data_IF_955320079454
#
_entry.id   IF_955320079454
#
_cell.length_a   1.000
_cell.length_b   1.000
_cell.length_c   1.000
_cell.angle_alpha   90.00
_cell.angle_beta   90.00
_cell.angle_gamma   90.00
#
_symmetry.space_group_name_H-M   'P 1'
#
loop_
_entity.id
_entity.type
_entity.pdbx_description
1 polymer ?
#
# COMPACT_ATOMS: atom_id res chain seq x y z
N UNK A 1 -39.40 55.74 21.96
CA UNK A 1 -41.07 55.67 22.06
C UNK A 1 -41.15 54.34 21.33
N UNK A 2 -40.99 52.74 21.65
CA UNK A 2 -41.97 52.14 22.35
C UNK A 2 -43.67 52.60 22.04
N UNK A 3 -44.08 51.06 21.30
CA UNK A 3 -45.22 51.25 21.14
C UNK A 3 -45.11 49.66 21.45
N UNK A 4 -46.29 49.14 21.74
CA UNK A 4 -46.20 47.79 22.35
C UNK A 4 -47.83 46.51 21.95
N UNK A 5 -47.83 45.90 21.74
CA UNK A 5 -48.84 44.48 22.07
C UNK A 5 -50.25 44.77 21.45
N UNK A 6 -51.24 44.35 21.47
CA UNK A 6 -51.53 42.67 21.51
C UNK A 6 -52.04 41.82 20.65
N UNK A 7 -51.58 40.21 21.21
CA UNK A 7 -52.55 39.07 21.13
C UNK A 7 -54.03 38.82 20.41
N UNK A 8 -53.96 37.24 20.01
CA UNK A 8 -54.89 36.37 20.28
C UNK A 8 -55.39 35.71 18.82
N UNK A 9 -55.14 34.22 18.58
CA UNK A 9 -55.41 33.56 19.69
C UNK A 9 -55.04 31.67 18.93
N UNK A 10 -54.89 31.19 19.47
CA UNK A 10 -54.15 29.23 19.17
C UNK A 10 -55.62 28.70 19.10
N UNK A 11 -54.72 27.35 18.17
CA UNK A 11 -55.07 26.69 17.67
C UNK A 11 -53.75 25.35 17.62
N UNK A 12 -53.69 24.90 18.70
CA UNK A 12 -53.54 23.29 18.76
C UNK A 12 -53.36 22.08 18.03
N UNK A 13 -52.12 21.69 17.58
CA UNK A 13 -52.68 20.32 17.09
C UNK A 13 -51.23 19.13 18.13
N UNK A 14 -51.66 18.39 19.05
CA UNK A 14 -50.45 18.02 19.88
C UNK A 14 -49.95 16.76 19.35
N UNK A 15 -49.10 16.75 18.37
CA UNK A 15 -48.43 14.74 17.95
C UNK A 15 -47.56 14.68 18.91
N UNK A 16 -48.10 13.70 19.74
CA UNK A 16 -46.84 12.74 20.92
C UNK A 16 -46.59 11.52 19.96
N UNK A 17 -45.52 11.54 20.08
CA UNK A 17 -44.92 10.12 19.67
C UNK A 17 -43.46 10.32 19.95
N UNK A 18 -43.84 9.34 21.56
CA UNK A 18 -42.32 9.16 22.46
C UNK A 18 -42.65 7.21 21.91
N UNK A 19 -41.75 6.82 21.51
CA UNK A 19 -41.12 5.35 21.71
C UNK A 19 -39.85 5.60 21.63
N UNK A 20 -39.16 4.51 22.59
CA UNK A 20 -37.90 4.53 23.10
C UNK A 20 -37.86 3.24 23.81
N UNK A 21 -37.14 2.94 22.96
CA UNK A 21 -36.44 1.09 23.17
C UNK A 21 -35.42 1.07 21.71
N UNK A 22 -34.73 0.39 21.77
CA UNK A 22 -33.77 -0.47 23.07
C UNK A 22 -32.21 -0.24 22.71
N UNK A 23 -31.10 0.15 23.37
CA UNK A 23 -29.95 -0.37 23.33
C UNK A 23 -29.69 -1.65 22.34
N UNK A 24 -29.12 -1.77 21.10
CA UNK A 24 -28.19 -2.88 20.73
C UNK A 24 -27.14 -2.46 19.43
N UNK A 25 -26.00 -2.64 19.96
CA UNK A 25 -24.60 -2.46 19.43
C UNK A 25 -24.18 -1.32 18.64
N UNK A 26 -22.85 -1.34 19.26
CA UNK A 26 -21.61 -1.18 18.63
C UNK A 26 -21.45 -2.42 18.38
N UNK A 27 -21.05 -2.48 16.69
CA UNK A 27 -21.04 -3.66 15.97
C UNK A 27 -21.99 -3.90 14.82
N UNK A 28 -21.75 -4.14 13.41
CA UNK A 28 -20.56 -4.61 12.99
C UNK A 28 -20.34 -3.41 12.11
N UNK A 29 -18.83 -2.54 11.94
CA UNK A 29 -18.00 -2.27 10.95
C UNK A 29 -18.16 -3.42 10.08
N UNK A 30 -18.49 -3.17 8.80
CA UNK A 30 -18.23 -4.38 7.67
C UNK A 30 -16.84 -4.20 7.52
N UNK A 31 -16.40 -5.09 8.16
CA UNK A 31 -14.55 -5.22 8.02
C UNK A 31 -15.07 -6.30 6.70
N UNK A 32 -14.94 -5.41 5.01
CA UNK A 32 -14.77 -5.76 3.85
C UNK A 32 -13.62 -7.05 4.08
N UNK A 33 -14.17 -8.06 4.10
CA UNK A 33 -13.11 -9.40 3.18
C UNK A 33 -13.04 -9.12 1.85
N UNK A 34 -12.03 -7.92 1.64
CA UNK A 34 -11.75 -7.32 0.45
C UNK A 34 -10.70 -8.63 -0.05
N UNK A 35 -11.41 -9.63 -0.84
CA UNK A 35 -11.21 -10.16 -1.52
C UNK A 35 -11.01 -9.21 -3.39
N UNK A 36 -9.98 -8.60 -2.96
CA UNK A 36 -10.07 -6.93 -3.84
C UNK A 36 -10.18 -7.57 -5.34
N UNK A 37 -11.21 -8.11 -6.02
CA UNK A 37 -11.52 -7.77 -7.46
C UNK A 37 -11.36 -5.94 -7.68
N UNK A 38 -10.96 -5.41 -6.80
CA UNK A 38 -10.67 -3.73 -7.17
C UNK A 38 -9.46 -3.67 -8.03
N UNK A 39 -9.82 -3.25 -9.04
CA UNK A 39 -8.66 -2.41 -10.17
C UNK A 39 -7.30 -1.81 -9.55
N UNK A 40 -6.69 -3.07 -9.30
CA UNK A 40 -5.25 -3.17 -8.47
C UNK A 40 -4.58 -1.81 -9.94
N UNK A 41 -4.96 -1.37 -10.92
CA UNK A 41 -4.42 -1.17 -12.04
C UNK A 41 -3.59 -1.60 -12.76
N UNK A 42 -3.77 -2.93 -12.60
CA UNK A 42 -3.07 -4.01 -13.70
C UNK A 42 -3.92 -4.51 -14.94
N UNK A 43 -4.85 -3.63 -14.98
CA UNK A 43 -5.37 -4.09 -15.84
C UNK A 43 -5.23 -4.75 -17.61
N UNK A 44 -3.59 -3.85 -17.98
CA UNK A 44 -2.54 -4.08 -18.78
C UNK A 44 -1.73 -5.59 -18.45
N UNK A 45 -1.36 -6.19 -17.50
CA UNK A 45 -0.75 -6.98 -16.95
C UNK A 45 -0.76 -8.20 -15.96
N UNK A 46 -1.06 -9.08 -16.95
CA UNK A 46 -2.13 -10.56 -16.52
C UNK A 46 -0.75 -11.35 -15.30
N UNK A 47 -1.30 -11.40 -14.45
CA UNK A 47 -0.76 -12.06 -12.80
C UNK A 47 -1.82 -13.07 -12.16
N UNK A 48 -1.22 -13.56 -11.27
CA UNK A 48 -2.26 -14.68 -10.44
C UNK A 48 -1.57 -14.29 -9.36
N UNK A 49 -2.46 -13.88 -8.28
CA UNK A 49 -2.09 -13.75 -6.59
C UNK A 49 -1.25 -14.98 -6.16
N UNK A 50 -0.17 -15.03 -5.46
CA UNK A 50 0.38 -15.61 -4.65
C UNK A 50 0.92 -15.28 -3.94
N UNK A 51 0.88 -16.04 -2.69
CA UNK A 51 1.17 -15.44 -0.84
C UNK A 51 2.72 -14.93 -1.09
N UNK A 52 2.38 -13.79 -0.76
CA UNK A 52 3.99 -13.11 -0.35
C UNK A 52 5.39 -13.66 0.57
N UNK A 53 4.57 -14.30 1.25
CA UNK A 53 5.16 -15.12 2.31
C UNK A 53 6.15 -17.00 1.39
N UNK A 54 5.84 -16.94 0.06
CA UNK A 54 6.04 -17.99 -0.26
C UNK A 54 7.32 -17.58 -1.54
N UNK A 55 7.65 -16.14 -0.89
CA UNK A 55 8.73 -15.53 -2.01
C UNK A 55 9.91 -16.49 -1.91
N UNK A 56 10.88 -16.26 -2.83
CA UNK A 56 12.22 -17.08 -2.33
C UNK A 56 13.13 -15.60 -1.44
N UNK A 57 12.84 -14.89 -1.33
CA UNK A 57 13.52 -13.78 -0.31
C UNK A 57 12.49 -13.89 1.10
N UNK A 58 11.58 -14.44 1.37
CA UNK A 58 10.52 -14.34 2.41
C UNK A 58 11.73 -14.42 3.69
N UNK A 59 11.81 -15.77 3.86
CA UNK A 59 12.47 -15.82 5.07
C UNK A 59 13.36 -15.63 6.26
N UNK A 60 14.18 -14.46 5.65
CA UNK A 60 15.23 -13.58 6.32
C UNK A 60 14.04 -12.21 6.12
N UNK A 61 13.66 -11.84 5.47
CA UNK A 61 13.41 -10.19 4.55
C UNK A 61 11.93 -9.77 5.19
N UNK A 62 10.83 -10.89 4.93
CA UNK A 62 9.85 -11.04 5.67
C UNK A 62 9.17 -11.00 7.19
N UNK A 63 7.93 -10.60 7.77
CA UNK A 63 7.92 -10.98 8.84
C UNK A 63 6.80 -12.14 8.88
N UNK A 64 6.56 -13.08 8.17
CA UNK A 64 5.85 -14.05 7.53
C UNK A 64 5.35 -14.54 8.90
N UNK A 65 3.50 -14.70 9.18
CA UNK A 65 3.42 -16.30 9.87
C UNK A 65 3.89 -17.30 10.13
N UNK A 66 4.16 -17.74 11.51
CA UNK A 66 4.18 -19.03 11.38
C UNK A 66 3.78 -20.17 10.67
N UNK A 67 2.59 -19.99 10.79
CA UNK A 67 1.52 -20.40 9.67
C UNK A 67 1.52 -20.51 8.33
N UNK A 68 1.83 -21.48 7.57
CA UNK A 68 2.09 -21.49 6.42
C UNK A 68 0.51 -21.15 5.47
N UNK A 69 -0.54 -20.21 5.66
CA UNK A 69 -1.29 -19.80 4.84
C UNK A 69 -0.88 -19.29 3.61
N UNK A 70 -1.14 -19.23 2.42
CA UNK A 70 -0.93 -19.13 1.41
C UNK A 70 -1.92 -17.72 1.10
N UNK A 71 -2.43 -17.49 1.75
CA UNK A 71 -3.39 -16.24 1.49
C UNK A 71 -3.08 -15.28 2.35
N UNK A 72 -2.00 -15.37 3.48
CA UNK A 72 -1.63 -14.42 4.39
C UNK A 72 0.06 -14.02 3.95
N UNK A 73 -0.26 -12.64 3.48
CA UNK A 73 1.41 -12.00 3.33
C UNK A 73 2.23 -11.61 4.98
N UNK A 74 2.85 -10.67 4.63
CA UNK A 74 3.60 -10.24 5.94
C UNK A 74 2.88 -9.49 6.61
N UNK A 75 3.18 -9.26 7.87
CA UNK A 75 3.11 -8.30 8.37
C UNK A 75 4.17 -7.16 8.32
N UNK A 76 4.15 -6.13 8.76
CA UNK A 76 4.50 -4.56 7.86
C UNK A 76 6.13 -4.67 8.09
N UNK A 77 6.90 -4.71 7.12
CA UNK A 77 8.17 -4.88 6.94
C UNK A 77 8.56 -3.44 6.61
N UNK A 78 9.70 -2.60 6.22
CA UNK A 78 10.28 -1.48 5.53
C UNK A 78 11.36 -1.95 4.89
N UNK A 79 11.62 -1.78 3.55
CA UNK A 79 12.95 -1.39 2.82
C UNK A 79 13.34 -0.53 2.00
N UNK A 80 14.81 -0.16 2.52
CA UNK A 80 15.73 1.18 1.89
C UNK A 80 17.11 0.75 1.21
N UNK A 81 17.10 1.17 0.59
CA UNK A 81 19.22 1.20 0.03
C UNK A 81 19.94 2.20 1.12
N UNK A 82 19.23 2.85 2.09
CA UNK A 82 19.86 2.63 3.23
C UNK A 82 20.60 2.12 4.32
N UNK A 83 21.30 1.95 4.99
CA UNK A 83 21.67 1.31 5.64
C UNK A 83 21.25 0.99 7.07
N UNK A 84 20.98 2.68 7.48
CA UNK A 84 20.37 2.23 9.00
C UNK A 84 19.33 3.65 8.72
N UNK A 85 18.35 3.31 9.98
CA UNK A 85 17.56 4.60 10.35
C UNK A 85 17.66 6.16 10.35
N UNK A 86 17.45 6.86 9.34
CA UNK A 86 17.53 8.01 9.39
C UNK A 86 19.27 8.30 8.24
N UNK A 87 19.54 7.16 7.98
CA UNK A 87 20.57 7.47 6.46
C UNK A 87 19.96 7.98 5.27
N UNK A 88 20.57 8.92 4.81
CA UNK A 88 19.50 9.68 3.49
C UNK A 88 18.90 8.62 2.41
N UNK A 89 18.34 7.65 2.23
CA UNK A 89 17.06 7.09 1.80
C UNK A 89 16.87 7.77 0.32
N UNK A 90 17.26 6.95 -1.08
CA UNK A 90 16.57 7.59 -2.13
C UNK A 90 15.61 6.96 -2.41
N UNK A 91 15.40 5.33 -2.04
CA UNK A 91 13.76 4.68 -1.56
C UNK A 91 13.27 4.17 -0.40
N UNK A 92 12.05 4.53 -0.25
CA UNK A 92 11.72 3.61 0.72
C UNK A 92 10.74 2.53 -0.21
N UNK A 93 10.63 0.99 0.22
CA UNK A 93 9.64 0.20 0.45
C UNK A 93 8.82 0.41 1.06
N UNK A 94 7.88 0.02 1.45
CA UNK A 94 6.85 -0.75 2.44
C UNK A 94 5.84 -2.03 1.74
N UNK A 95 6.20 -2.83 2.77
CA UNK A 95 5.40 -4.86 2.81
C UNK A 95 4.25 -5.12 3.75
N UNK A 96 2.87 -4.90 3.39
CA UNK A 96 2.32 -5.38 4.21
C UNK A 96 1.24 -6.48 3.23
N UNK A 97 1.10 -7.23 4.23
CA UNK A 97 -0.04 -8.07 3.61
C UNK A 97 0.69 -8.73 2.66
N UNK A 98 0.32 -8.72 0.95
CA UNK A 98 0.52 -8.96 0.16
C UNK A 98 0.85 -8.02 -1.23
N UNK A 99 1.06 -6.86 0.00
CA UNK A 99 0.91 -5.19 -1.19
C UNK A 99 2.85 -5.01 -0.71
N UNK A 100 2.56 -4.31 -2.03
CA UNK A 100 3.83 -3.09 -1.92
C UNK A 100 3.50 -1.89 -1.91
N UNK A 101 4.67 -0.57 -1.28
CA UNK A 101 4.12 0.47 -1.73
C UNK A 101 5.72 1.22 -1.77
N UNK A 102 6.53 1.95 -2.59
CA UNK A 102 7.29 2.18 -3.29
C UNK A 102 7.06 3.71 -3.12
N UNK A 103 8.04 4.25 -2.58
CA UNK A 103 8.33 6.17 -2.50
C UNK A 103 9.61 5.91 -3.17
N UNK A 104 10.16 6.76 -4.29
CA UNK A 104 10.94 7.91 -4.66
C UNK A 104 10.97 9.01 -4.75
N UNK A 105 11.47 9.47 -3.63
CA UNK A 105 11.39 11.09 -3.26
C UNK A 105 11.92 11.83 -4.64
N UNK A 106 13.13 11.40 -4.32
CA UNK A 106 13.80 12.90 -5.64
C UNK A 106 13.00 12.72 -7.20
N UNK A 107 12.31 11.50 -7.36
CA UNK A 107 11.71 11.37 -8.95
C UNK A 107 10.30 11.87 -8.31
N UNK A 108 10.06 12.15 -7.34
CA UNK A 108 8.79 12.68 -6.66
C UNK A 108 7.67 11.09 -7.44
N UNK A 109 8.18 9.88 -7.50
CA UNK A 109 7.39 8.77 -8.05
C UNK A 109 6.81 7.96 -6.79
N UNK A 110 5.89 7.20 -6.96
CA UNK A 110 5.59 6.23 -6.50
C UNK A 110 5.39 4.81 -7.19
N UNK A 111 5.06 3.83 -6.53
CA UNK A 111 4.83 2.71 -6.89
C UNK A 111 3.84 1.83 -6.19
N UNK A 112 2.78 1.46 -6.39
CA UNK A 112 1.37 0.32 -5.25
C UNK A 112 1.21 -0.66 -6.24
N UNK A 113 1.45 -2.42 -5.54
CA UNK A 113 0.99 -3.04 -6.38
C UNK A 113 1.05 -4.15 -5.26
N UNK A 114 1.02 -5.52 -5.97
CA UNK A 114 0.78 -7.11 -5.44
C UNK A 114 1.42 -7.68 -5.69
N UNK A 115 1.53 -8.43 -4.89
CA UNK A 115 2.80 -9.85 -5.19
C UNK A 115 1.53 -11.00 -6.01
N UNK A 116 2.72 -11.35 -6.71
CA UNK A 116 2.25 -12.43 -7.59
C UNK A 116 2.99 -12.94 -9.23
N UNK A 117 2.36 -14.02 -9.57
CA UNK A 117 2.89 -14.41 -10.85
C UNK A 117 2.57 -14.30 -11.64
N UNK A 118 3.71 -13.82 -12.75
CA UNK A 118 3.12 -13.61 -14.53
C UNK A 118 3.20 -15.00 -15.31
N UNK A 119 2.46 -14.94 -16.28
CA UNK A 119 1.97 -15.94 -16.96
C UNK A 119 3.83 -16.69 -17.54
N UNK A 120 4.73 -16.07 -17.72
CA UNK A 120 6.05 -16.69 -17.70
C UNK A 120 7.03 -17.50 -16.46
N UNK A 121 5.55 -17.74 -15.35
CA UNK A 121 6.41 -17.86 -13.92
C UNK A 121 7.58 -17.11 -13.33
N UNK A 122 7.99 -15.69 -13.89
CA UNK A 122 8.39 -15.15 -13.19
C UNK A 122 7.33 -14.52 -11.92
N UNK A 123 8.24 -14.40 -10.95
CA UNK A 123 7.54 -13.25 -9.43
C UNK A 123 7.56 -12.11 -9.49
N UNK A 124 6.78 -11.21 -8.76
CA UNK A 124 6.88 -9.68 -8.99
C UNK A 124 5.63 -8.87 -8.32
N UNK A 125 6.03 -7.48 -7.95
CA UNK A 125 4.48 -7.38 -7.51
C UNK A 125 4.29 -6.20 -9.08
N UNK A 126 3.28 -6.51 -9.18
CA UNK A 126 2.09 -5.81 -10.05
C UNK A 126 1.88 -4.97 -9.81
N UNK A 127 1.35 -3.85 -10.20
CA UNK A 127 0.40 -2.42 -9.91
C UNK A 127 0.80 -1.37 -11.03
N UNK A 128 0.89 -0.39 -10.22
CA UNK A 128 0.79 0.52 -10.85
C UNK A 128 2.09 1.91 -10.32
N UNK A 129 2.82 2.54 -11.48
CA UNK A 129 3.97 3.40 -11.36
C UNK A 129 3.30 4.84 -11.65
N UNK A 130 3.74 6.05 -10.68
CA UNK A 130 3.58 7.45 -11.11
C UNK A 130 4.41 8.29 -10.86
N UNK A 131 4.15 8.67 -11.69
CA UNK A 131 5.18 10.13 -12.03
C UNK A 131 4.69 11.70 -11.62
N UNK A 132 5.23 12.50 -11.48
CA UNK A 132 4.43 14.38 -11.88
C UNK A 132 4.61 14.02 -13.48
N UNK A 133 5.06 13.45 -14.20
CA UNK A 133 5.72 13.84 -15.53
C UNK A 133 4.24 12.96 -16.67
N UNK A 134 3.35 11.87 -15.79
CA UNK A 134 2.83 11.14 -16.12
C UNK A 134 1.06 11.39 -15.18
N UNK A 135 0.36 11.76 -16.39
CA UNK A 135 -1.11 12.57 -15.75
C UNK A 135 -2.17 11.07 -14.78
N UNK A 136 -1.51 10.38 -15.74
CA UNK A 136 -2.05 8.45 -15.29
C UNK A 136 -1.19 7.61 -14.87
N UNK A 137 -1.71 6.68 -13.71
CA UNK A 137 -0.20 6.27 -13.14
C UNK A 137 -0.14 4.89 -14.07
N UNK A 138 0.90 4.37 -14.68
CA UNK A 138 1.03 3.79 -15.58
C UNK A 138 1.35 2.10 -14.89
N UNK A 139 0.93 0.80 -15.87
CA UNK A 139 1.07 -0.86 -15.15
C UNK A 139 2.64 -0.45 -15.45
N UNK A 140 2.96 -1.33 -14.45
CA UNK A 140 4.45 -1.18 -13.91
C UNK A 140 4.29 -2.65 -12.88
N UNK A 141 5.89 -3.26 -12.94
CA UNK A 141 5.92 -4.52 -12.23
C UNK A 141 7.19 -3.96 -11.04
N UNK A 142 7.43 -4.24 -10.11
CA UNK A 142 8.65 -4.22 -9.04
C UNK A 142 9.04 -5.44 -8.84
N UNK A 143 10.05 -5.78 -9.11
CA UNK A 143 11.05 -6.82 -9.40
C UNK A 143 11.86 -7.22 -7.53
N UNK A 144 12.29 -7.83 -7.33
CA UNK A 144 13.46 -8.61 -6.36
C UNK A 144 14.36 -8.77 -6.76
N UNK A 145 15.28 -8.71 -7.36
CA UNK A 145 16.46 -9.73 -7.80
C UNK A 145 17.47 -9.83 -7.03
N UNK A 146 17.91 -10.89 -7.31
CA UNK A 146 18.95 -11.90 -6.00
C UNK A 146 20.50 -10.29 -6.13
N UNK A 147 20.24 -10.04 -4.88
CA UNK A 147 21.29 -9.15 -4.38
C UNK A 147 22.99 -9.79 -4.50
N UNK A 148 24.39 -9.59 -4.88
CA UNK A 148 25.72 -10.08 -5.15
C UNK A 148 25.99 -10.00 -3.33
N UNK A 149 26.69 -11.48 -2.76
CA UNK A 149 27.04 -11.69 -1.75
C UNK A 149 27.55 -10.61 -0.67
N UNK A 150 26.03 -9.97 -0.20
CA UNK A 150 25.91 -9.04 1.21
C UNK A 150 24.75 -9.16 1.79
N UNK A 151 25.36 -9.53 3.26
CA UNK A 151 24.72 -10.90 4.21
C UNK A 151 23.51 -9.96 4.64
N UNK A 152 23.22 -8.28 4.76
CA UNK A 152 21.98 -8.01 5.43
C UNK A 152 21.07 -7.67 4.22
N UNK A 153 21.51 -7.73 2.65
CA UNK A 153 20.88 -7.37 1.57
C UNK A 153 19.53 -8.43 1.10
N UNK A 154 18.26 -7.71 1.18
CA UNK A 154 17.33 -8.50 0.82
C UNK A 154 17.67 -8.59 -0.95
N UNK A 155 18.11 -7.56 -1.61
CA UNK A 155 17.93 -7.77 -3.42
C UNK A 155 18.21 -6.42 -4.27
N UNK A 156 17.98 -6.38 -4.96
CA UNK A 156 17.82 -5.51 -6.25
C UNK A 156 16.35 -5.29 -6.43
N UNK A 157 15.86 -4.30 -5.85
CA UNK A 157 14.60 -3.46 -6.59
C UNK A 157 14.11 -2.61 -7.76
N UNK A 158 13.95 -3.60 -8.93
CA UNK A 158 13.59 -3.00 -10.08
C UNK A 158 12.19 -2.48 -10.21
N UNK A 159 11.94 -1.47 -11.34
CA UNK A 159 10.76 -0.94 -11.61
C UNK A 159 10.71 -0.99 -13.13
N UNK A 160 10.05 -1.90 -13.63
CA UNK A 160 9.90 -1.73 -15.15
C UNK A 160 8.18 -1.72 -15.73
N UNK A 161 7.76 -1.23 -16.62
CA UNK A 161 6.76 -1.41 -17.24
C UNK A 161 6.66 -2.54 -17.71
N UNK A 162 4.78 -2.39 -18.24
CA UNK A 162 4.45 -3.73 -19.36
C UNK A 162 5.20 -4.32 -20.22
N UNK A 163 5.58 -3.49 -21.00
CA UNK A 163 6.64 -4.16 -21.28
C UNK A 163 8.19 -4.70 -21.44
N UNK A 164 8.89 -4.29 -19.84
CA UNK A 164 9.75 -4.71 -19.60
C UNK A 164 10.96 -3.60 -19.82
N UNK A 165 10.69 -2.71 -20.38
CA UNK A 165 11.53 -1.28 -20.20
C UNK A 165 11.40 -0.48 -18.51
N UNK A 166 12.68 -0.41 -17.98
CA UNK A 166 13.23 0.28 -17.22
C UNK A 166 12.88 1.22 -16.71
N UNK A 167 12.05 1.66 -15.79
CA UNK A 167 11.34 3.27 -15.17
C UNK A 167 12.22 3.62 -14.13
N UNK A 168 12.48 2.71 -12.98
CA UNK A 168 13.39 3.48 -12.15
C UNK A 168 14.37 2.33 -11.31
N UNK A 169 15.27 2.35 -10.25
CA UNK A 169 16.18 1.20 -9.53
C UNK A 169 17.36 1.01 -10.78
N UNK A 170 17.84 0.27 -10.62
CA UNK A 170 17.65 -0.53 -9.29
C UNK A 170 18.62 0.12 -8.06
N UNK A 171 17.77 -0.47 -6.95
CA UNK A 171 18.41 -0.03 -5.89
C UNK A 171 18.87 -1.05 -4.76
N UNK A 172 20.08 -1.26 -4.02
CA UNK A 172 20.08 -2.72 -3.27
C UNK A 172 19.50 -2.33 -1.87
N UNK A 173 18.35 -2.86 -1.69
CA UNK A 173 17.64 -2.75 -0.07
C UNK A 173 17.87 -3.73 0.52
N UNK A 174 17.59 -3.24 2.13
CA UNK A 174 17.68 -4.07 3.21
C UNK A 174 16.33 -3.66 4.22
N UNK A 175 16.67 -4.61 4.91
CA UNK A 175 15.49 -4.23 6.02
C UNK A 175 16.04 -3.48 6.59
N UNK A 176 14.83 -2.27 6.79
CA UNK A 176 14.76 -0.91 8.12
C UNK A 176 14.17 -1.26 9.12
N UNK A 177 14.19 -0.08 10.02
CA UNK A 177 13.30 -0.06 11.23
C UNK A 177 13.12 1.35 11.90
N UNK A 178 11.57 1.75 12.36
CA UNK A 178 11.51 2.58 12.59
C UNK A 178 11.28 4.16 11.13
N UNK A 179 11.77 5.08 11.89
CA UNK A 179 11.96 5.97 10.75
C UNK A 179 12.74 6.77 10.14
N UNK A 180 12.27 6.37 8.14
CA UNK A 180 13.68 6.39 7.38
C UNK A 180 13.61 7.90 7.24
N UNK A 181 14.92 8.35 7.20
CA UNK A 181 15.44 9.60 6.56
C UNK A 181 15.30 9.77 5.21
N UNK A 182 14.85 10.53 4.30
CA UNK A 182 15.29 10.83 2.73
C UNK A 182 16.29 11.56 2.62
N UNK A 183 17.72 11.11 1.72
CA UNK A 183 18.46 12.48 0.79
C UNK A 183 17.76 13.12 0.46
N UNK A 184 18.28 14.50 0.53
CA UNK A 184 18.51 15.70 -0.33
C UNK A 184 18.81 15.25 -1.95
N UNK A 185 17.57 15.68 -2.65
CA UNK A 185 17.90 15.36 -4.05
C UNK A 185 18.59 16.49 -4.84
N UNK A 186 19.75 16.14 -5.57
CA UNK A 186 20.45 16.56 -6.70
C UNK A 186 20.24 17.41 -7.19
N UNK A 187 19.88 19.15 -6.86
CA UNK A 187 19.64 19.80 -8.24
C UNK A 187 20.23 19.64 -9.47
#
# INVERSE_FOLDING_TARGET
>A
MRFSIPTRGAVLALARGLALSVLAGCGAGVVGTGGGTGDDGSSDIQYTPVGLCTADFADANLACPATKDPDRGTAPVQWSDANKTNEGASVLARLEINSMGLQVPCLQAGFLGSWGELPDGTQGFVGRYTTPESQAARPAIVYVLPAPNEPDAVGWLQVVDAAGVKLAGPWLVRRVEGNVGFAACAR
#
